data_IF_815519110240
#
_entry.id   IF_815519110240
#
_cell.length_a   1.000
_cell.length_b   1.000
_cell.length_c   1.000
_cell.angle_alpha   90.00
_cell.angle_beta   90.00
_cell.angle_gamma   90.00
#
_symmetry.space_group_name_H-M   'P 1'
#
loop_
_entity.id
_entity.type
_entity.pdbx_description
1 polymer ?
#
# COMPACT_ATOMS: atom_id res chain seq x y z
N UNK A 1 14.00 -13.26 34.53
CA UNK A 1 13.67 -14.30 34.75
C UNK A 1 12.86 -14.65 33.33
N UNK A 2 13.16 -15.56 32.29
CA UNK A 2 12.56 -15.60 31.01
C UNK A 2 10.83 -16.29 31.28
N UNK A 3 9.75 -15.27 31.20
CA UNK A 3 8.47 -16.11 31.72
C UNK A 3 8.02 -16.73 30.51
N UNK A 4 8.15 -17.94 30.23
CA UNK A 4 8.00 -18.87 28.91
C UNK A 4 6.64 -19.24 28.50
N UNK A 5 5.44 -19.05 29.43
CA UNK A 5 4.10 -18.74 29.25
C UNK A 5 3.79 -17.44 28.53
N UNK A 6 4.01 -16.53 29.13
CA UNK A 6 4.12 -15.24 28.31
C UNK A 6 4.37 -15.66 26.76
N UNK A 7 5.60 -15.70 26.25
CA UNK A 7 6.48 -16.01 25.23
C UNK A 7 5.43 -16.76 24.41
N UNK A 8 5.32 -17.92 24.89
CA UNK A 8 4.25 -19.29 24.36
C UNK A 8 2.98 -18.76 24.29
N UNK A 9 2.06 -17.85 24.71
CA UNK A 9 1.13 -16.72 24.46
C UNK A 9 1.19 -15.86 23.23
N UNK A 10 2.41 -14.82 23.02
CA UNK A 10 2.68 -14.25 22.26
C UNK A 10 2.92 -14.36 20.90
N UNK A 11 3.72 -15.77 21.13
CA UNK A 11 3.97 -16.26 19.33
C UNK A 11 2.88 -16.98 18.75
N UNK A 12 2.41 -17.90 19.75
CA UNK A 12 1.19 -18.98 19.63
C UNK A 12 0.04 -17.96 19.18
N UNK A 13 -0.53 -16.65 19.60
CA UNK A 13 -0.98 -15.79 18.82
C UNK A 13 -0.27 -15.25 17.31
N UNK A 14 0.71 -14.61 17.83
CA UNK A 14 1.26 -14.61 16.31
C UNK A 14 1.61 -15.25 14.97
N UNK A 15 1.86 -16.36 15.55
CA UNK A 15 1.82 -17.77 14.56
C UNK A 15 0.42 -18.19 14.03
N UNK A 16 -0.66 -17.94 14.77
CA UNK A 16 -1.87 -18.29 14.49
C UNK A 16 -2.35 -17.57 13.53
N UNK A 17 -2.14 -15.78 13.98
CA UNK A 17 -2.44 -15.19 12.97
C UNK A 17 -2.12 -14.99 11.66
N UNK A 18 -0.76 -15.44 11.69
CA UNK A 18 -0.24 -15.15 9.91
C UNK A 18 -0.54 -16.50 9.70
N UNK A 19 -0.72 -17.86 9.53
CA UNK A 19 -1.31 -18.99 9.52
C UNK A 19 -2.75 -18.66 9.16
N UNK A 20 -3.67 -18.09 9.54
CA UNK A 20 -4.84 -17.48 9.31
C UNK A 20 -5.06 -16.63 8.33
N UNK A 21 -3.78 -16.03 8.37
CA UNK A 21 -3.77 -15.00 7.11
C UNK A 21 -3.53 -15.59 5.86
N UNK A 22 -2.44 -16.68 5.77
CA UNK A 22 -2.11 -17.27 4.89
C UNK A 22 -2.69 -18.18 4.07
N UNK A 23 -3.51 -19.02 4.90
CA UNK A 23 -4.84 -19.87 4.51
C UNK A 23 -5.84 -19.56 3.56
N UNK A 24 -6.35 -17.83 4.21
CA UNK A 24 -7.14 -17.13 3.83
C UNK A 24 -6.76 -16.71 2.36
N UNK A 25 -5.38 -16.37 2.58
CA UNK A 25 -5.00 -15.27 1.12
C UNK A 25 -4.71 -17.22 0.50
N UNK A 26 -4.33 -17.95 0.66
CA UNK A 26 -3.92 -18.55 -0.85
C UNK A 26 -5.43 -19.22 -0.90
N UNK A 27 -6.43 -19.32 -0.76
CA UNK A 27 -7.97 -19.75 -0.83
C UNK A 27 -8.39 -18.34 -1.91
N UNK A 28 -8.16 -17.46 -1.91
CA UNK A 28 -8.54 -16.40 -2.52
C UNK A 28 -7.67 -15.87 -3.42
N UNK A 29 -6.47 -16.17 -3.75
CA UNK A 29 -5.46 -15.75 -4.56
C UNK A 29 -5.55 -16.51 -5.83
N UNK A 30 -5.83 -15.26 -6.92
CA UNK A 30 -6.68 -15.55 -8.38
C UNK A 30 -5.54 -15.20 -9.52
N UNK A 31 -4.57 -14.40 -8.53
CA UNK A 31 -3.46 -13.65 -9.95
C UNK A 31 -1.88 -14.33 -9.27
N UNK A 32 -0.97 -14.10 -10.00
CA UNK A 32 -0.05 -14.78 -9.65
C UNK A 32 1.26 -13.19 -9.96
N UNK A 33 0.86 -12.31 -9.49
CA UNK A 33 1.71 -11.26 -9.62
C UNK A 33 2.64 -11.33 -8.38
N UNK A 34 3.76 -10.79 -8.75
CA UNK A 34 5.24 -10.49 -7.97
C UNK A 34 4.82 -9.77 -6.36
N UNK A 35 3.80 -9.04 -5.89
CA UNK A 35 3.68 -8.56 -4.94
C UNK A 35 2.66 -9.52 -3.88
N UNK A 36 1.64 -10.17 -4.66
CA UNK A 36 1.02 -11.19 -4.08
C UNK A 36 2.11 -12.28 -3.12
N UNK A 37 2.94 -13.07 -4.18
CA UNK A 37 4.20 -13.99 -4.14
C UNK A 37 4.79 -13.13 -2.98
N UNK A 38 5.75 -11.98 -3.09
CA UNK A 38 6.31 -11.94 -1.94
C UNK A 38 6.14 -11.24 -0.38
N UNK A 39 4.34 -11.39 -0.60
CA UNK A 39 3.78 -10.79 -0.03
C UNK A 39 3.67 -12.60 1.23
N UNK A 40 3.44 -13.39 0.53
CA UNK A 40 2.65 -15.33 1.26
C UNK A 40 4.36 -15.35 1.73
N UNK A 41 5.53 -14.92 0.93
CA UNK A 41 6.83 -15.39 1.42
C UNK A 41 6.87 -14.78 2.79
N UNK A 42 7.00 -13.75 2.85
CA UNK A 42 6.86 -12.67 4.17
C UNK A 42 6.07 -13.23 5.43
N UNK A 43 4.91 -13.91 5.26
CA UNK A 43 4.05 -14.51 5.80
C UNK A 43 4.78 -15.96 6.64
N UNK A 44 5.38 -16.63 5.22
CA UNK A 44 5.53 -17.91 5.72
C UNK A 44 6.86 -17.58 6.64
N UNK A 45 7.72 -16.42 6.01
CA UNK A 45 9.19 -16.09 6.59
C UNK A 45 8.64 -15.51 7.78
N UNK A 46 7.58 -15.11 8.55
CA UNK A 46 6.91 -14.74 9.69
C UNK A 46 7.02 -15.70 10.37
N UNK A 47 5.96 -16.81 10.34
CA UNK A 47 5.24 -18.24 10.63
C UNK A 47 6.88 -18.75 11.12
N UNK A 48 7.62 -19.18 10.28
CA UNK A 48 8.98 -20.01 10.86
C UNK A 48 9.63 -19.06 11.49
N UNK A 49 9.55 -18.18 11.76
CA UNK A 49 10.90 -17.12 13.01
C UNK A 49 9.56 -17.29 13.94
N UNK A 50 8.57 -17.16 13.85
CA UNK A 50 7.59 -17.06 15.15
C UNK A 50 8.12 -18.60 16.01
N UNK A 51 7.39 -19.29 14.74
CA UNK A 51 8.04 -20.48 15.76
C UNK A 51 9.27 -20.95 16.26
N UNK A 52 10.10 -20.87 15.74
CA UNK A 52 11.86 -20.79 15.88
C UNK A 52 12.26 -20.02 17.27
N UNK A 53 11.62 -18.92 17.34
CA UNK A 53 11.97 -18.24 18.60
C UNK A 53 11.46 -18.72 19.23
N UNK A 54 9.98 -19.16 19.48
CA UNK A 54 9.40 -20.21 20.81
C UNK A 54 10.23 -21.09 21.36
N UNK A 55 10.82 -21.90 20.17
CA UNK A 55 11.78 -23.07 20.30
C UNK A 55 12.81 -22.58 20.95
N UNK A 56 13.25 -21.35 20.60
CA UNK A 56 14.95 -21.13 20.91
C UNK A 56 14.70 -20.56 22.67
N UNK A 57 13.51 -20.03 23.30
CA UNK A 57 13.36 -19.67 24.49
C UNK A 57 12.99 -20.96 25.09
N UNK A 58 12.15 -22.39 24.51
CA UNK A 58 12.07 -23.46 25.47
C UNK A 58 13.72 -24.43 25.70
N UNK A 59 14.38 -24.33 24.63
CA UNK A 59 15.52 -25.20 24.45
C UNK A 59 16.68 -24.24 25.21
N UNK A 60 16.41 -23.23 25.59
CA UNK A 60 17.74 -22.34 26.73
C UNK A 60 17.75 -22.67 27.81
N UNK A 61 18.91 -22.73 28.29
CA UNK A 61 19.78 -23.02 29.59
C UNK A 61 19.53 -24.56 29.88
N UNK A 62 18.96 -25.23 28.55
CA UNK A 62 18.99 -27.21 28.75
C UNK A 62 20.34 -27.33 28.51
N UNK A 63 20.94 -28.51 29.24
CA UNK A 63 22.00 -29.19 29.35
C UNK A 63 22.07 -30.13 28.26
N UNK A 64 23.27 -29.96 27.25
CA UNK A 64 23.03 -31.32 26.08
C UNK A 64 23.60 -30.91 25.16
N UNK A 65 24.24 -31.05 24.26
CA UNK A 65 25.08 -31.30 23.19
C UNK A 65 24.03 -30.85 21.67
N UNK A 66 22.77 -31.88 22.10
CA UNK A 66 21.84 -31.34 20.73
C UNK A 66 21.23 -30.55 21.07
N UNK A 67 20.94 -29.85 22.68
CA UNK A 67 19.94 -28.56 22.60
C UNK A 67 21.11 -27.50 22.22
N UNK A 68 22.45 -27.42 22.53
CA UNK A 68 23.70 -26.29 22.18
C UNK A 68 23.18 -25.74 20.59
N UNK A 69 23.05 -26.88 20.17
CA UNK A 69 23.11 -27.10 18.63
C UNK A 69 22.15 -26.54 17.82
N UNK A 70 20.62 -26.82 18.63
CA UNK A 70 19.35 -26.29 18.06
C UNK A 70 18.98 -25.11 18.72
N UNK A 71 19.91 -24.64 20.17
CA UNK A 71 20.28 -23.19 19.84
C UNK A 71 20.72 -22.36 19.01
N UNK A 72 21.83 -23.09 18.29
CA UNK A 72 22.79 -22.27 17.87
C UNK A 72 22.12 -21.96 16.02
N UNK A 73 21.21 -22.92 15.93
CA UNK A 73 20.55 -22.74 14.51
C UNK A 73 19.52 -21.82 14.82
N UNK A 74 18.72 -22.48 15.63
CA UNK A 74 17.27 -21.07 16.16
C UNK A 74 17.32 -19.51 15.91
N UNK A 75 18.62 -19.26 17.01
CA UNK A 75 19.40 -18.33 16.79
C UNK A 75 19.75 -17.45 15.28
N UNK A 76 20.44 -18.23 14.67
CA UNK A 76 20.83 -18.04 13.46
C UNK A 76 19.88 -17.99 12.30
N UNK A 77 18.51 -18.66 12.75
CA UNK A 77 17.15 -18.26 11.87
C UNK A 77 16.66 -17.17 11.77
N UNK A 78 16.82 -16.76 13.36
CA UNK A 78 16.05 -15.70 14.12
C UNK A 78 16.49 -14.58 13.20
N UNK A 79 18.21 -14.30 13.42
CA UNK A 79 19.00 -13.65 12.78
C UNK A 79 18.85 -13.13 11.15
N UNK A 80 18.35 -13.84 10.72
CA UNK A 80 18.34 -14.06 8.89
C UNK A 80 17.16 -12.88 8.94
N UNK A 81 16.30 -13.98 9.41
CA UNK A 81 14.53 -13.98 9.34
C UNK A 81 14.34 -12.23 9.32
N UNK A 82 14.50 -11.09 10.33
CA UNK A 82 13.97 -9.93 10.16
C UNK A 82 15.19 -9.15 8.92
N UNK A 83 16.12 -9.35 8.48
CA UNK A 83 16.44 -9.09 7.19
C UNK A 83 15.96 -9.35 6.01
N UNK A 84 15.60 -10.71 6.31
CA UNK A 84 14.92 -11.40 4.84
C UNK A 84 13.66 -10.35 4.44
N UNK A 85 13.10 -10.56 5.83
CA UNK A 85 11.41 -9.34 5.58
C UNK A 85 11.55 -7.93 5.30
N UNK A 86 12.68 -7.51 6.17
CA UNK A 86 13.05 -6.38 5.75
C UNK A 86 13.28 -5.72 3.95
N UNK A 87 13.66 -6.36 3.67
CA UNK A 87 14.18 -6.93 2.24
C UNK A 87 13.01 -6.75 1.17
N UNK A 88 12.40 -8.10 1.30
CA UNK A 88 10.98 -8.63 0.82
C UNK A 88 10.12 -7.22 0.92
N UNK A 89 10.19 -6.83 1.95
CA UNK A 89 8.85 -5.82 1.96
C UNK A 89 9.18 -4.59 1.13
N UNK A 90 11.03 -3.91 0.96
CA UNK A 90 11.05 -3.15 0.47
C UNK A 90 10.82 -3.51 -1.10
N UNK A 91 10.78 -4.57 -1.67
CA UNK A 91 10.76 -5.30 -3.11
C UNK A 91 8.94 -4.97 -3.13
N UNK A 92 8.51 -5.68 -2.25
CA UNK A 92 6.96 -5.43 -2.20
C UNK A 92 6.19 -4.40 -2.63
N UNK A 93 6.96 -3.16 -1.74
CA UNK A 93 6.33 -1.58 -1.59
C UNK A 93 6.89 -1.41 -3.69
N UNK A 94 7.45 -1.59 -3.72
CA UNK A 94 8.31 -0.51 -4.90
C UNK A 94 7.52 -1.19 -5.91
N UNK A 95 7.43 -2.97 -6.01
CA UNK A 95 6.39 -3.75 -7.09
C UNK A 95 5.03 -2.74 -6.86
N UNK A 96 4.23 -2.62 -5.49
CA UNK A 96 2.79 -2.08 -5.46
C UNK A 96 2.87 -1.04 -6.06
N UNK A 97 3.46 0.19 -5.60
CA UNK A 97 3.56 1.44 -6.36
C UNK A 97 3.62 1.37 -7.64
N UNK A 98 4.77 1.22 -8.57
CA UNK A 98 5.24 1.25 -9.79
C UNK A 98 5.16 0.22 -10.67
N UNK A 99 4.23 -1.46 -10.33
CA UNK A 99 3.93 -1.84 -11.40
C UNK A 99 4.84 -2.44 -12.74
N UNK A 100 6.14 -2.32 -12.22
CA UNK A 100 7.70 -2.26 -13.34
C UNK A 100 8.60 -3.20 -12.44
N UNK A 101 8.74 -4.03 -13.34
CA UNK A 101 9.43 -5.44 -12.48
C UNK A 101 10.80 -5.04 -13.21
N UNK A 102 10.96 -4.25 -13.94
CA UNK A 102 13.04 -3.63 -14.59
C UNK A 102 13.09 -3.08 -13.56
N UNK A 103 12.39 -2.38 -13.05
CA UNK A 103 12.65 -1.39 -12.01
C UNK A 103 13.06 -1.88 -10.69
N UNK A 104 12.10 -3.09 -10.42
CA UNK A 104 12.44 -3.72 -9.09
C UNK A 104 14.14 -4.41 -9.40
N UNK A 105 14.27 -4.79 -10.49
CA UNK A 105 15.30 -5.88 -10.83
C UNK A 105 16.75 -4.90 -10.80
N UNK A 106 16.50 -3.83 -11.19
CA UNK A 106 17.88 -2.88 -10.46
C UNK A 106 18.16 -2.64 -9.08
N UNK A 107 16.55 -1.96 -8.66
CA UNK A 107 16.51 -1.52 -7.32
C UNK A 107 17.24 -2.97 -6.14
N UNK A 108 16.38 -4.05 -6.55
CA UNK A 108 17.11 -5.31 -5.74
C UNK A 108 18.50 -5.08 -5.70
N UNK A 109 19.44 -5.17 -6.60
CA UNK A 109 20.83 -5.18 -6.01
C UNK A 109 21.17 -4.03 -5.34
N UNK A 110 20.35 -3.17 -5.18
CA UNK A 110 20.97 -1.85 -4.31
C UNK A 110 20.61 -2.39 -2.85
N UNK A 111 19.14 -2.61 -3.02
CA UNK A 111 18.51 -2.89 -1.69
C UNK A 111 19.13 -4.71 -0.96
N UNK A 112 19.93 -5.24 -1.73
CA UNK A 112 20.07 -6.36 -1.03
C UNK A 112 21.61 -6.17 -0.31
N UNK A 113 22.36 -5.28 -0.67
CA UNK A 113 23.31 -4.89 0.24
C UNK A 113 23.12 -5.07 1.93
N UNK A 114 22.65 -4.54 1.97
CA UNK A 114 22.32 -4.63 3.73
C UNK A 114 22.26 -6.07 4.06
N UNK A 115 21.43 -6.74 3.43
CA UNK A 115 20.97 -8.14 3.67
C UNK A 115 22.23 -8.77 3.18
N UNK A 116 23.60 -8.49 2.67
CA UNK A 116 24.68 -9.14 1.89
C UNK A 116 25.45 -9.52 3.28
N UNK A 117 25.71 -8.15 3.90
CA UNK A 117 26.39 -7.84 4.70
C UNK A 117 25.59 -8.08 5.92
N UNK A 118 24.56 -8.57 6.50
CA UNK A 118 23.97 -8.98 7.67
C UNK A 118 24.22 -10.60 7.60
N UNK A 119 24.04 -11.25 6.18
CA UNK A 119 24.82 -12.80 6.29
C UNK A 119 25.67 -12.94 6.27
N UNK A 120 27.03 -12.03 5.82
CA UNK A 120 28.25 -12.22 5.94
C UNK A 120 28.68 -12.38 8.15
N UNK A 121 27.86 -11.16 8.55
CA UNK A 121 28.02 -11.15 9.52
C UNK A 121 27.92 -12.11 10.35
N UNK A 122 26.41 -13.09 10.30
CA UNK A 122 25.69 -14.23 10.33
C UNK A 122 26.75 -15.41 10.24
N UNK A 123 27.19 -15.56 9.26
CA UNK A 123 28.27 -16.32 8.72
C UNK A 123 29.93 -16.68 9.61
N UNK A 124 29.96 -15.41 9.97
CA UNK A 124 31.08 -14.83 10.43
C UNK A 124 30.98 -15.48 12.23
N UNK A 125 30.04 -15.00 12.70
CA UNK A 125 29.49 -15.32 13.95
C UNK A 125 28.91 -16.73 13.76
N UNK A 126 28.78 -17.93 12.77
CA UNK A 126 28.61 -19.28 12.58
C UNK A 126 30.04 -20.16 13.07
N UNK A 127 31.06 -19.52 12.87
CA UNK A 127 32.87 -19.66 12.89
C UNK A 127 32.93 -19.68 14.69
N UNK A 128 32.32 -19.16 15.35
CA UNK A 128 32.05 -19.06 16.76
C UNK A 128 33.10 -17.54 17.27
N UNK A 129 32.87 -16.69 17.01
CA UNK A 129 33.02 -15.54 17.02
C UNK A 129 32.17 -14.99 18.36
N UNK A 130 30.80 -15.19 18.17
CA UNK A 130 30.27 -14.73 19.47
C UNK A 130 29.53 -13.12 18.97
N UNK A 131 30.09 -12.59 17.40
CA UNK A 131 29.76 -10.93 17.31
C UNK A 131 28.64 -10.70 17.45
N UNK A 132 27.38 -11.54 16.91
CA UNK A 132 26.15 -11.45 17.00
C UNK A 132 25.57 -11.65 18.11
N UNK A 133 25.50 -13.06 18.40
CA UNK A 133 25.09 -13.67 19.77
C UNK A 133 26.07 -14.89 20.05
N UNK A 134 26.20 -15.08 21.38
CA UNK A 134 26.64 -16.21 21.95
C UNK A 134 26.05 -17.53 22.63
N UNK A 135 26.59 -18.30 22.68
CA UNK A 135 25.55 -19.46 23.75
C UNK A 135 26.53 -19.91 23.96
N UNK A 136 26.57 -19.89 26.03
CA UNK A 136 27.61 -20.02 26.87
C UNK A 136 27.94 -21.95 26.88
N UNK A 137 29.06 -22.58 27.37
CA UNK A 137 28.62 -24.10 27.89
C UNK A 137 27.29 -24.62 28.65
N UNK A 138 26.99 -23.55 29.36
CA UNK A 138 25.06 -24.55 30.06
C UNK A 138 24.64 -24.28 28.72
N UNK A 139 24.56 -23.42 27.75
CA UNK A 139 23.34 -23.64 27.08
C UNK A 139 22.57 -22.03 26.87
N UNK A 140 22.96 -20.99 27.70
CA UNK A 140 22.49 -19.81 27.81
C UNK A 140 23.23 -18.99 26.82
N UNK A 141 22.11 -18.70 25.95
CA UNK A 141 21.97 -17.54 25.24
C UNK A 141 22.08 -15.80 25.26
N UNK A 142 23.01 -15.02 24.65
CA UNK A 142 23.56 -13.72 25.05
C UNK A 142 23.70 -12.96 23.98
N UNK A 143 23.31 -11.85 23.54
CA UNK A 143 23.06 -10.89 22.79
C UNK A 143 24.98 -10.28 22.50
N UNK A 144 25.53 -10.80 21.05
CA UNK A 144 26.68 -10.47 20.38
C UNK A 144 27.06 -8.96 20.99
N UNK A 145 28.11 -8.27 21.02
CA UNK A 145 28.52 -6.87 20.35
C UNK A 145 28.34 -5.62 19.62
N UNK A 146 27.82 -6.40 18.31
CA UNK A 146 27.41 -6.81 17.03
C UNK A 146 25.78 -6.76 16.83
N UNK A 147 25.36 -7.23 17.53
CA UNK A 147 23.55 -7.52 17.56
C UNK A 147 23.15 -6.47 17.03
N UNK A 148 23.57 -5.73 17.73
CA UNK A 148 22.19 -4.02 17.62
C UNK A 148 22.28 -3.45 15.61
N UNK A 149 23.48 -4.30 14.96
CA UNK A 149 23.56 -3.68 13.19
C UNK A 149 22.39 -4.35 12.42
N UNK A 150 21.81 -5.66 12.92
CA UNK A 150 20.79 -6.07 12.31
C UNK A 150 19.74 -5.27 12.62
N UNK A 151 19.36 -4.51 13.32
CA UNK A 151 18.63 -3.67 13.73
C UNK A 151 18.54 -2.39 12.81
N UNK A 152 19.86 -1.97 12.57
CA UNK A 152 20.17 -0.75 11.69
C UNK A 152 19.37 -1.18 10.91
N UNK A 153 19.82 -2.78 10.22
CA UNK A 153 19.31 -2.70 8.51
C UNK A 153 18.28 -3.18 8.54
N UNK A 154 17.32 -3.37 9.39
CA UNK A 154 15.93 -3.04 9.37
C UNK A 154 15.22 -1.81 9.19
N UNK A 155 15.99 -1.29 9.80
CA UNK A 155 15.36 0.73 9.91
C UNK A 155 15.73 1.26 8.35
N UNK A 156 16.92 0.94 7.99
CA UNK A 156 17.28 1.44 6.68
C UNK A 156 16.25 0.60 5.95
N UNK A 157 15.72 -0.73 5.82
CA UNK A 157 14.97 -0.98 5.09
C UNK A 157 13.07 -0.02 5.23
N UNK A 158 13.09 0.28 6.29
CA UNK A 158 11.68 1.05 6.87
C UNK A 158 11.99 2.38 5.91
N UNK A 159 13.44 3.30 6.27
CA UNK A 159 13.18 4.55 5.42
C UNK A 159 13.07 4.63 4.16
N UNK A 160 13.80 3.60 3.47
CA UNK A 160 13.88 3.30 2.14
C UNK A 160 12.37 3.09 1.94
N UNK A 161 11.12 2.41 2.29
CA UNK A 161 10.25 2.24 2.04
C UNK A 161 9.35 3.22 2.11
N UNK A 162 9.85 4.09 3.17
CA UNK A 162 8.75 4.89 3.54
C UNK A 162 9.54 6.26 2.17
N UNK A 163 10.88 6.45 2.41
CA UNK A 163 11.32 7.32 1.05
C UNK A 163 10.86 7.10 -0.54
N UNK A 164 10.54 5.56 -1.11
CA UNK A 164 10.12 5.14 -2.30
C UNK A 164 8.11 5.75 -1.79
N UNK A 165 7.06 5.53 -1.06
CA UNK A 165 5.79 5.94 -0.96
C UNK A 165 6.21 7.53 -1.02
N UNK A 166 6.65 8.48 -0.38
CA UNK A 166 6.50 9.53 -0.71
C UNK A 166 6.86 10.24 -1.77
N UNK A 167 8.07 9.67 -2.46
CA UNK A 167 8.38 10.06 -3.80
C UNK A 167 7.19 10.06 -4.53
N UNK A 168 6.90 9.01 -4.78
CA UNK A 168 5.74 7.91 -5.44
C UNK A 168 4.41 8.81 -5.42
N UNK A 169 4.05 9.82 -4.41
CA UNK A 169 2.46 10.24 -3.60
C UNK A 169 2.65 10.98 -4.69
N UNK A 170 3.22 11.50 -5.86
CA UNK A 170 3.00 12.62 -6.70
C UNK A 170 2.16 12.20 -7.89
N UNK A 171 2.63 10.41 -8.21
CA UNK A 171 2.32 10.16 -9.62
C UNK A 171 1.14 8.94 -9.51
N UNK A 172 0.56 8.79 -8.45
CA UNK A 172 -0.44 7.65 -8.86
C UNK A 172 -1.54 7.98 -7.35
N UNK A 173 -2.89 7.55 -7.36
CA UNK A 173 -3.99 7.45 -6.72
C UNK A 173 -3.47 6.31 -5.18
N UNK A 174 -3.57 5.08 -6.10
CA UNK A 174 -2.91 4.22 -5.44
C UNK A 174 -1.91 4.57 -4.49
N UNK A 175 -1.02 4.92 -4.07
CA UNK A 175 0.17 5.14 -3.48
C UNK A 175 -0.34 6.56 -2.48
N UNK A 176 -1.84 6.84 -2.32
CA UNK A 176 -2.55 7.35 -0.99
C UNK A 176 -2.72 6.68 -0.03
N UNK A 177 -3.04 5.60 -0.06
CA UNK A 177 -3.77 4.67 0.53
C UNK A 177 -3.24 3.59 0.74
N UNK A 178 -1.98 3.53 0.36
CA UNK A 178 -0.49 2.76 0.63
C UNK A 178 -0.39 2.60 2.17
N UNK A 179 -0.49 1.30 3.13
CA UNK A 179 -0.58 1.45 4.63
C UNK A 179 1.07 1.36 4.99
N UNK A 180 1.86 1.81 4.80
CA UNK A 180 3.37 2.31 4.92
C UNK A 180 3.70 2.54 6.51
N UNK A 181 2.79 2.87 7.29
CA UNK A 181 3.04 3.71 8.48
C UNK A 181 2.55 2.21 9.45
N UNK A 182 1.66 1.47 9.39
CA UNK A 182 0.69 0.04 9.34
C UNK A 182 1.52 -1.02 9.65
N UNK A 183 2.60 -1.08 8.82
CA UNK A 183 3.53 -1.76 8.77
C UNK A 183 4.57 -1.39 9.33
N UNK A 184 5.97 -0.32 9.95
CA UNK A 184 6.39 0.42 10.00
C UNK A 184 5.82 0.58 11.86
N UNK A 185 5.34 1.14 12.20
CA UNK A 185 4.84 1.04 13.63
C UNK A 185 4.79 0.12 14.40
N UNK A 186 3.93 -0.65 14.22
CA UNK A 186 4.08 -2.18 15.05
C UNK A 186 5.48 -3.03 15.27
N UNK A 187 6.03 -2.31 14.27
CA UNK A 187 7.63 -3.52 14.01
C UNK A 187 8.38 -2.76 15.12
N UNK A 188 8.36 -1.44 14.73
CA UNK A 188 9.02 -0.58 15.76
C UNK A 188 8.97 -0.71 17.03
N UNK A 189 7.27 -1.11 17.46
CA UNK A 189 7.08 -0.71 18.57
C UNK A 189 7.64 -2.37 19.31
N UNK A 190 7.53 -3.03 18.99
CA UNK A 190 7.99 -4.74 18.98
C UNK A 190 9.35 -5.10 19.08
N UNK A 191 10.38 -4.17 18.13
CA UNK A 191 11.71 -3.93 18.43
C UNK A 191 11.76 -3.42 19.35
N UNK A 192 11.64 -2.52 19.66
CA UNK A 192 11.85 -1.23 21.11
C UNK A 192 12.10 -2.33 22.42
N UNK A 193 10.89 -3.06 22.29
CA UNK A 193 10.11 -3.48 23.37
C UNK A 193 10.91 -4.79 23.76
N UNK A 194 11.11 -5.75 22.70
CA UNK A 194 12.13 -6.67 22.82
C UNK A 194 13.79 -5.97 23.06
N UNK A 195 13.66 -4.82 22.26
CA UNK A 195 15.36 -4.55 22.32
C UNK A 195 15.67 -4.19 23.61
N UNK A 196 14.79 -3.48 24.31
CA UNK A 196 15.15 -2.74 25.66
C UNK A 196 14.66 -3.66 27.07
N UNK A 197 13.92 -4.64 26.83
CA UNK A 197 13.50 -5.54 27.75
C UNK A 197 13.85 -7.30 27.34
N UNK A 198 14.76 -7.28 27.65
CA UNK A 198 15.31 -8.87 27.90
C UNK A 198 14.65 -9.99 28.36
N UNK A 199 14.49 -10.80 27.43
CA UNK A 199 13.05 -12.15 27.68
C UNK A 199 11.67 -11.96 27.77
N UNK A 200 11.46 -10.79 26.72
CA UNK A 200 9.60 -10.60 26.35
C UNK A 200 10.37 -11.02 24.60
N UNK A 201 9.21 -11.63 23.84
CA UNK A 201 9.18 -12.07 22.47
C UNK A 201 8.27 -10.63 22.06
N UNK A 202 8.20 -9.99 21.55
CA UNK A 202 7.09 -9.11 20.97
C UNK A 202 7.54 -8.54 19.67
N UNK A 203 8.21 -9.35 18.76
CA UNK A 203 8.65 -8.40 17.47
C UNK A 203 7.53 -9.45 16.60
N UNK A 204 7.79 -10.81 16.59
CA UNK A 204 6.90 -11.33 15.53
C UNK A 204 5.24 -11.16 15.57
N UNK A 205 4.88 -10.91 17.24
CA UNK A 205 3.45 -10.65 17.18
C UNK A 205 3.23 -9.51 16.64
N UNK A 206 4.33 -8.62 16.28
CA UNK A 206 3.75 -6.79 16.06
C UNK A 206 4.24 -7.20 14.61
N UNK A 207 5.06 -7.59 13.94
CA UNK A 207 5.08 -8.24 13.00
C UNK A 207 4.06 -8.78 12.05
N UNK A 208 3.27 -9.95 12.52
CA UNK A 208 2.09 -10.53 12.80
C UNK A 208 0.67 -9.50 12.16
N UNK A 209 0.73 -8.71 13.39
CA UNK A 209 -0.52 -7.71 13.16
C UNK A 209 0.21 -6.52 12.21
N UNK A 210 1.19 -6.73 12.36
CA UNK A 210 1.48 -5.50 11.12
C UNK A 210 1.21 -5.86 9.27
N UNK A 211 1.34 -7.05 9.53
CA UNK A 211 0.43 -7.93 8.23
C UNK A 211 -0.79 -7.95 8.22
N UNK A 212 -1.49 -8.08 9.26
CA UNK A 212 -2.91 -8.13 9.35
C UNK A 212 -3.49 -6.61 8.75
N UNK A 213 -2.82 -5.78 9.32
CA UNK A 213 -3.36 -4.20 9.14
C UNK A 213 -3.08 -4.02 7.58
N UNK A 214 -1.74 -4.20 7.12
CA UNK A 214 -1.50 -3.83 5.74
C UNK A 214 -2.47 -4.74 4.97
N UNK A 215 -2.93 -5.82 4.54
CA UNK A 215 -3.53 -6.44 4.16
C UNK A 215 -5.06 -5.82 4.93
N UNK A 216 -5.86 -5.78 5.41
CA UNK A 216 -7.09 -4.69 5.57
C UNK A 216 -6.95 -3.65 4.84
N UNK A 217 -5.41 -2.70 5.34
CA UNK A 217 -6.06 -1.86 4.51
C UNK A 217 -5.86 -1.89 2.40
N UNK A 218 -5.07 -2.56 1.88
CA UNK A 218 -5.31 -2.95 1.09
C UNK A 218 -6.42 -3.37 0.13
N UNK A 219 -7.28 -4.16 0.71
CA UNK A 219 -8.71 -4.76 0.69
C UNK A 219 -9.38 -3.51 0.68
N UNK A 220 -9.35 -2.46 1.71
CA UNK A 220 -9.86 -1.33 1.86
C UNK A 220 -9.53 -0.39 0.35
N UNK A 221 -8.86 -0.56 0.14
CA UNK A 221 -8.40 0.41 -1.43
C UNK A 221 -8.85 -0.05 -2.37
N UNK A 222 -8.43 -1.28 -2.69
CA UNK A 222 -9.25 -1.72 -3.92
C UNK A 222 -10.89 -1.95 -3.94
N UNK A 223 -11.45 -1.69 -2.72
CA UNK A 223 -12.93 -1.61 -2.35
C UNK A 223 -13.35 0.32 -2.81
N UNK A 224 -12.83 0.63 -2.83
CA UNK A 224 -13.02 2.12 -3.21
C UNK A 224 -11.73 3.01 -4.56
N UNK A 225 -11.34 1.93 -5.53
CA UNK A 225 -11.01 2.32 -6.41
C UNK A 225 -11.67 1.50 -7.22
N UNK A 226 -11.70 2.18 -8.71
CA UNK A 226 -12.42 1.52 -10.06
C UNK A 226 -11.02 0.62 -10.93
N UNK A 227 -11.45 -0.25 -10.94
CA UNK A 227 -10.03 -1.20 -11.92
C UNK A 227 -9.92 -1.09 -13.24
N UNK A 228 -10.87 -0.20 -14.15
CA UNK A 228 -10.43 0.58 -15.31
C UNK A 228 -9.91 1.46 -15.32
N UNK A 229 -10.31 3.09 -14.81
CA UNK A 229 -9.71 4.28 -14.51
C UNK A 229 -8.81 4.61 -13.96
N UNK A 230 -8.76 3.67 -12.82
CA UNK A 230 -7.59 3.63 -11.34
C UNK A 230 -8.34 4.86 -10.79
N UNK A 231 -9.40 5.45 -10.73
CA UNK A 231 -10.11 6.35 -10.28
C UNK A 231 -10.37 6.17 -8.79
N UNK A 232 -10.78 7.17 -8.26
CA UNK A 232 -12.06 6.36 -6.92
C UNK A 232 -13.45 5.67 -7.64
N UNK A 233 -14.34 4.97 -7.18
CA UNK A 233 -15.46 4.75 -7.75
C UNK A 233 -16.58 5.36 -6.99
N UNK A 234 -17.90 4.94 -7.31
CA UNK A 234 -18.76 5.49 -6.63
C UNK A 234 -19.12 5.46 -5.15
N UNK A 235 -18.82 3.82 -4.50
CA UNK A 235 -18.66 4.01 -3.11
C UNK A 235 -17.52 5.03 -2.20
N UNK A 236 -16.51 5.12 -2.93
CA UNK A 236 -15.86 6.50 -2.43
C UNK A 236 -16.15 7.85 -2.44
N UNK A 237 -17.19 7.76 -3.58
CA UNK A 237 -18.07 9.35 -3.68
C UNK A 237 -19.24 9.22 -2.47
N UNK A 238 -19.89 7.95 -1.97
CA UNK A 238 -20.91 7.93 -1.15
C UNK A 238 -19.71 8.78 0.54
N UNK A 239 -18.59 7.81 0.13
CA UNK A 239 -18.20 7.56 1.52
C UNK A 239 -17.54 9.49 1.62
N UNK A 240 -17.24 10.08 0.88
CA UNK A 240 -16.61 11.39 0.68
C UNK A 240 -17.69 12.37 1.22
N UNK A 241 -19.03 11.85 0.37
CA UNK A 241 -20.05 13.01 0.43
C UNK A 241 -20.49 12.98 2.16
N UNK A 242 -20.46 11.68 3.20
CA UNK A 242 -21.22 11.69 4.22
C UNK A 242 -20.11 12.36 5.27
N UNK A 243 -18.49 12.34 4.80
CA UNK A 243 -17.84 13.04 5.62
C UNK A 243 -18.30 14.49 5.21
N UNK A 244 -18.62 15.21 4.36
CA UNK A 244 -18.24 16.15 3.64
C UNK A 244 -19.21 17.03 4.84
N UNK A 245 -20.25 15.99 4.75
CA UNK A 245 -21.82 16.35 5.47
C UNK A 245 -21.73 16.80 7.25
N UNK A 246 -20.96 15.59 7.80
CA UNK A 246 -20.45 15.43 9.41
C UNK A 246 -19.39 16.63 9.35
N UNK A 247 -18.59 16.91 8.88
CA UNK A 247 -17.69 17.85 9.05
C UNK A 247 -18.07 19.70 8.71
N UNK A 248 -18.98 19.76 7.92
CA UNK A 248 -19.75 21.37 8.16
C UNK A 248 -18.35 22.05 7.20
N UNK A 249 -17.74 20.69 5.93
CA UNK A 249 -16.64 21.49 5.33
C UNK A 249 -17.20 22.40 4.11
N UNK A 250 -16.30 23.63 4.30
CA UNK A 250 -16.98 25.04 3.63
C UNK A 250 -16.01 24.43 1.81
N UNK A 251 -16.42 25.21 0.81
CA UNK A 251 -15.51 25.62 -0.31
C UNK A 251 -15.07 24.95 -0.90
N UNK A 252 -16.34 23.61 -0.90
CA UNK A 252 -15.82 22.61 -1.87
C UNK A 252 -16.73 22.43 -2.83
N UNK A 253 -16.38 22.14 -4.60
CA UNK A 253 -16.87 22.74 -5.62
C UNK A 253 -17.22 20.77 -5.86
N UNK A 254 -18.44 20.86 -6.97
CA UNK A 254 -18.34 19.37 -7.03
C UNK A 254 -18.34 20.07 -9.03
N UNK A 255 -17.97 18.99 -9.59
CA UNK A 255 -17.64 18.53 -11.07
C UNK A 255 -18.43 17.14 -11.82
N UNK A 256 -19.47 17.37 -12.39
CA UNK A 256 -20.48 16.19 -12.71
C UNK A 256 -19.77 16.27 -14.37
N UNK A 257 -19.10 15.41 -15.08
CA UNK A 257 -18.58 15.17 -16.19
C UNK A 257 -19.09 13.87 -17.01
N UNK A 258 -19.58 13.67 -18.33
CA UNK A 258 -19.96 13.11 -18.74
C UNK A 258 -19.30 13.03 -20.28
N UNK A 259 -18.90 11.91 -20.89
CA UNK A 259 -18.21 11.78 -22.13
C UNK A 259 -19.15 11.76 -23.41
N UNK A 260 -18.98 12.51 -24.21
CA UNK A 260 -20.10 12.69 -25.10
C UNK A 260 -19.67 11.76 -26.14
N UNK A 261 -21.04 11.07 -26.52
CA UNK A 261 -21.25 10.11 -27.50
C UNK A 261 -20.30 8.57 -27.55
N UNK A 262 -20.16 8.17 -26.19
CA UNK A 262 -19.30 7.42 -25.74
C UNK A 262 -20.05 6.27 -26.32
N UNK A 263 -20.94 5.60 -26.26
CA UNK A 263 -21.18 4.56 -26.97
C UNK A 263 -21.13 4.72 -28.41
N UNK A 264 -21.14 5.52 -29.05
CA UNK A 264 -20.91 5.51 -30.52
C UNK A 264 -19.11 5.19 -30.53
N UNK A 265 -18.43 5.77 -29.73
CA UNK A 265 -17.00 5.14 -29.82
C UNK A 265 -17.04 3.59 -29.15
N UNK A 266 -18.23 3.08 -28.64
CA UNK A 266 -17.81 1.56 -28.14
C UNK A 266 -18.68 1.14 -29.43
N UNK A 267 -19.30 1.24 -30.62
CA UNK A 267 -20.25 0.68 -31.69
C UNK A 267 -19.40 0.72 -32.80
N UNK A 268 -18.12 2.10 -32.73
CA UNK A 268 -17.52 2.08 -34.20
C UNK A 268 -16.23 1.48 -33.71
N UNK A 269 -15.61 1.75 -32.75
CA UNK A 269 -14.23 1.38 -32.52
C UNK A 269 -14.23 0.00 -31.39
N UNK A 270 -15.35 -0.75 -30.86
CA UNK A 270 -14.97 -1.59 -30.04
C UNK A 270 -15.13 -1.21 -28.42
N UNK A 271 -14.95 -2.24 -27.56
CA UNK A 271 -15.27 -1.64 -26.44
C UNK A 271 -13.86 -1.87 -25.86
N UNK A 272 -12.94 -2.34 -26.19
CA UNK A 272 -11.25 -2.09 -26.45
C UNK A 272 -11.11 -1.05 -26.38
N UNK A 273 -11.72 -0.13 -27.58
CA UNK A 273 -11.11 1.45 -27.68
C UNK A 273 -12.00 2.30 -26.57
N UNK A 274 -13.43 2.24 -26.34
CA UNK A 274 -14.29 2.49 -25.17
C UNK A 274 -13.27 2.77 -23.80
N UNK A 275 -12.56 1.63 -23.42
CA UNK A 275 -12.13 1.27 -22.30
C UNK A 275 -10.62 2.07 -22.32
N UNK A 276 -10.42 2.28 -23.17
CA UNK A 276 -9.18 2.97 -23.41
C UNK A 276 -9.47 4.51 -22.94
N UNK A 277 -10.49 4.82 -24.15
CA UNK A 277 -10.86 6.65 -23.72
C UNK A 277 -11.58 7.00 -22.11
N UNK A 278 -11.95 5.42 -21.60
CA UNK A 278 -12.57 6.12 -20.15
C UNK A 278 -10.84 5.96 -19.12
N UNK A 279 -9.90 5.17 -19.32
CA UNK A 279 -8.97 5.10 -18.80
C UNK A 279 -7.94 6.40 -19.18
N UNK A 280 -7.83 7.12 -20.37
CA UNK A 280 -7.02 8.33 -20.49
C UNK A 280 -7.84 9.25 -20.24
N UNK A 281 -9.38 9.20 -20.13
CA UNK A 281 -10.18 10.64 -19.87
C UNK A 281 -9.64 10.42 -18.25
N UNK A 282 -9.62 9.42 -17.19
CA UNK A 282 -9.15 9.12 -15.86
C UNK A 282 -7.89 9.90 -15.61
N UNK A 283 -7.11 9.94 -16.30
CA UNK A 283 -5.30 10.53 -16.58
C UNK A 283 -5.74 11.45 -16.52
N UNK A 284 -6.34 12.09 -17.30
CA UNK A 284 -6.42 13.60 -17.69
C UNK A 284 -7.29 14.38 -16.56
N UNK A 285 -8.21 13.37 -15.85
CA UNK A 285 -8.84 14.03 -14.93
C UNK A 285 -8.15 14.24 -13.52
N UNK A 286 -7.03 13.11 -13.55
CA UNK A 286 -6.09 13.20 -11.88
C UNK A 286 -4.64 14.37 -12.47
N UNK A 287 -4.46 14.24 -13.32
CA UNK A 287 -3.27 15.66 -13.61
C UNK A 287 -4.06 17.01 -13.81
N UNK A 288 -5.42 16.79 -14.06
CA UNK A 288 -5.86 18.63 -13.81
C UNK A 288 -6.29 18.96 -12.61
N UNK A 289 -6.11 18.02 -11.21
CA UNK A 289 -6.41 18.34 -10.18
C UNK A 289 -5.28 18.51 -9.09
N UNK A 290 -5.23 19.42 -8.16
CA UNK A 290 -4.76 19.27 -6.96
C UNK A 290 -4.96 17.99 -5.68
N UNK A 291 -3.84 18.23 -5.15
CA UNK A 291 -3.54 16.78 -4.12
C UNK A 291 -5.15 16.96 -3.06
N UNK A 292 -5.75 18.53 -2.69
CA UNK A 292 -6.89 17.75 -1.90
C UNK A 292 -7.98 17.29 -2.54
N UNK A 293 -8.02 17.09 -4.00
CA UNK A 293 -9.47 17.14 -4.70
C UNK A 293 -9.11 15.46 -4.96
N UNK A 294 -10.56 15.06 -5.52
CA UNK A 294 -10.79 13.58 -5.78
C UNK A 294 -11.23 13.56 -6.98
N UNK A 295 -10.76 12.65 -7.90
CA UNK A 295 -11.75 12.57 -9.30
C UNK A 295 -12.17 11.16 -9.43
N UNK A 296 -13.48 10.92 -9.06
CA UNK A 296 -14.48 9.80 -9.22
C UNK A 296 -14.94 8.96 -10.60
N UNK A 297 -14.19 7.77 -10.95
CA UNK A 297 -15.84 7.45 -12.14
C UNK A 297 -16.77 6.88 -11.13
N UNK A 298 -18.37 7.50 -11.32
CA UNK A 298 -19.47 6.67 -10.88
C UNK A 298 -19.64 5.62 -11.87
N UNK A 299 -19.61 5.47 -12.82
CA UNK A 299 -19.99 4.08 -13.57
C UNK A 299 -20.05 4.52 -14.92
N UNK A 300 -19.65 3.61 -15.99
CA UNK A 300 -20.17 3.76 -17.69
C UNK A 300 -19.13 4.79 -17.88
N UNK A 301 -19.32 6.01 -18.61
CA UNK A 301 -19.28 7.37 -19.19
C UNK A 301 -18.73 8.78 -17.81
N UNK A 302 -19.57 8.23 -16.60
CA UNK A 302 -19.85 9.13 -15.78
C UNK A 302 -18.60 9.61 -14.88
N UNK A 303 -18.11 11.10 -14.62
CA UNK A 303 -17.41 10.97 -13.46
C UNK A 303 -17.31 12.50 -12.78
N UNK A 304 -17.09 12.62 -11.71
CA UNK A 304 -17.13 13.08 -10.78
C UNK A 304 -15.96 13.85 -9.88
N UNK A 305 -15.93 14.93 -9.72
CA UNK A 305 -14.01 15.95 -9.13
C UNK A 305 -15.13 16.78 -8.13
N UNK A 306 -14.46 16.21 -6.61
CA UNK A 306 -14.52 17.36 -5.49
C UNK A 306 -13.62 17.92 -5.16
N UNK A 307 -13.42 19.25 -5.46
CA UNK A 307 -12.05 20.36 -5.05
C UNK A 307 -12.39 20.96 -4.06
N UNK A 308 -11.78 21.60 -3.18
CA UNK A 308 -11.40 22.42 -2.11
C UNK A 308 -10.98 23.61 -3.02
N UNK A 309 -11.96 24.89 -3.57
CA UNK A 309 -11.58 25.64 -3.99
C UNK A 309 -12.01 26.96 -3.20
N UNK A 310 -11.31 28.08 -3.45
CA UNK A 310 -11.50 29.62 -2.55
C UNK A 310 -13.19 30.13 -3.16
N UNK A 311 -12.90 30.18 -4.65
CA UNK A 311 -14.23 31.23 -6.05
C UNK A 311 -14.67 30.38 -7.01
N UNK A 312 -15.47 30.71 -7.22
CA UNK A 312 -16.46 30.46 -8.20
C UNK A 312 -15.21 30.49 -9.60
N UNK A 313 -13.90 31.47 -9.44
CA UNK A 313 -13.57 31.61 -10.68
C UNK A 313 -12.21 30.86 -11.15
N UNK A 314 -11.83 30.25 -9.43
CA UNK A 314 -11.15 29.01 -9.43
C UNK A 314 -11.73 27.79 -10.10
N UNK A 315 -13.03 27.92 -9.72
CA UNK A 315 -13.80 26.47 -10.39
C UNK A 315 -14.18 26.39 -12.17
N UNK A 316 -13.72 28.30 -12.38
CA UNK A 316 -13.74 28.22 -13.68
C UNK A 316 -12.78 27.78 -14.57
N UNK A 317 -11.84 27.89 -13.90
CA UNK A 317 -10.43 28.52 -13.92
C UNK A 317 -10.02 26.38 -14.28
N UNK A 318 -10.74 25.41 -12.89
CA UNK A 318 -10.03 24.08 -13.07
C UNK A 318 -10.55 23.59 -14.52
N UNK A 319 -12.35 24.29 -14.71
CA UNK A 319 -13.11 23.51 -15.84
C UNK A 319 -12.30 23.90 -17.20
N UNK A 320 -11.81 25.19 -17.39
CA UNK A 320 -10.88 25.42 -18.50
C UNK A 320 -9.50 24.48 -18.49
N UNK A 321 -8.89 23.97 -17.18
CA UNK A 321 -7.87 23.19 -17.15
C UNK A 321 -8.32 22.04 -18.04
N UNK A 322 -9.34 20.93 -17.25
CA UNK A 322 -9.57 19.86 -17.92
C UNK A 322 -10.21 19.89 -19.30
N UNK A 323 -10.72 21.37 -19.57
CA UNK A 323 -10.72 20.99 -21.16
C UNK A 323 -9.51 21.42 -21.87
N UNK A 324 -8.59 21.98 -21.52
CA UNK A 324 -7.43 22.39 -22.27
C UNK A 324 -6.86 21.14 -22.46
N UNK A 325 -6.48 20.04 -20.95
CA UNK A 325 -5.87 18.96 -21.30
C UNK A 325 -6.50 17.74 -21.97
N UNK A 326 -7.86 17.81 -22.02
CA UNK A 326 -8.61 16.84 -23.16
C UNK A 326 -8.11 17.02 -24.80
N UNK A 327 -8.41 18.61 -25.20
CA UNK A 327 -7.98 18.96 -26.18
C UNK A 327 -6.62 18.88 -26.73
N UNK A 328 -5.52 18.80 -25.46
CA UNK A 328 -4.10 18.47 -25.86
C UNK A 328 -4.10 17.30 -25.89
N UNK A 329 -4.75 16.01 -24.96
CA UNK A 329 -4.88 14.90 -25.83
C UNK A 329 -5.22 14.50 -27.20
N UNK A 330 -6.61 15.00 -27.36
CA UNK A 330 -6.81 14.95 -28.94
C UNK A 330 -5.81 15.42 -30.09
N UNK A 331 -4.85 16.30 -29.75
CA UNK A 331 -4.17 16.79 -30.72
C UNK A 331 -2.91 15.68 -30.90
N UNK A 332 -2.18 15.47 -29.79
CA UNK A 332 -1.22 14.73 -29.55
C UNK A 332 -1.47 13.26 -29.74
N UNK A 333 -2.74 12.25 -29.47
CA UNK A 333 -3.08 11.39 -29.63
C UNK A 333 -3.22 10.46 -31.03
N UNK A 334 -2.83 9.30 -31.71
CA UNK A 334 -3.48 9.01 -32.94
C UNK A 334 -4.68 7.89 -33.01
N UNK A 335 -5.25 8.26 -32.10
CA UNK A 335 -6.56 7.06 -31.68
C UNK A 335 -7.77 8.12 -32.86
N UNK A 336 -8.02 7.17 -33.41
CA UNK A 336 -9.18 7.22 -34.39
C UNK A 336 -10.52 8.32 -34.18
N UNK A 337 -10.74 8.37 -32.65
CA UNK A 337 -11.59 9.45 -31.77
C UNK A 337 -10.94 10.36 -31.51
N UNK A 338 -12.20 11.30 -31.16
CA UNK A 338 -11.51 12.47 -29.90
C UNK A 338 -12.87 12.63 -28.63
N UNK A 339 -11.90 12.48 -27.87
CA UNK A 339 -12.73 13.01 -26.45
C UNK A 339 -13.12 14.14 -26.33
N UNK A 340 -14.57 14.12 -26.11
CA UNK A 340 -15.07 15.42 -26.27
C UNK A 340 -16.04 15.09 -24.40
N UNK A 341 -16.27 16.00 -23.94
CA UNK A 341 -17.44 15.75 -22.81
C UNK A 341 -18.04 16.96 -22.24
N UNK A 342 -19.31 16.55 -21.65
CA UNK A 342 -20.02 17.79 -20.68
C UNK A 342 -19.63 18.00 -19.36
N UNK A 343 -20.08 19.37 -18.95
CA UNK A 343 -19.09 18.96 -17.55
C UNK A 343 -20.34 20.08 -16.54
N UNK A 344 -20.88 20.03 -15.71
CA UNK A 344 -21.44 20.87 -14.61
C UNK A 344 -20.97 21.08 -13.60
N UNK A 345 -21.29 22.19 -12.94
CA UNK A 345 -20.07 22.91 -12.11
C UNK A 345 -21.60 23.15 -10.72
N UNK A 346 -21.22 22.76 -9.35
CA UNK A 346 -22.15 23.02 -8.46
C UNK A 346 -21.06 23.63 -7.07
N UNK A 347 -21.70 24.21 -6.13
CA UNK A 347 -21.08 24.52 -5.37
C UNK A 347 -21.54 23.73 -3.99
N UNK A 348 -21.16 23.38 -2.94
CA UNK A 348 -21.66 22.61 -1.39
C UNK A 348 -21.82 23.86 -0.54
N UNK A 349 -23.26 23.70 -0.24
CA UNK A 349 -23.56 24.66 0.54
C UNK A 349 -23.63 24.55 2.39
N UNK A 350 -22.89 23.68 2.33
CA UNK A 350 -22.33 22.97 3.96
C UNK A 350 -23.59 21.87 4.18
N UNK A 351 -24.49 21.40 3.79
CA UNK A 351 -25.50 21.25 4.39
C UNK A 351 -26.12 19.82 3.62
N UNK A 352 -26.81 20.10 2.80
CA UNK A 352 -27.22 18.65 2.05
C UNK A 352 -26.73 18.15 0.49
N UNK A 353 -25.92 16.70 0.88
CA UNK A 353 -25.63 16.11 -0.45
C UNK A 353 -26.24 16.27 -1.82
N UNK A 354 -27.45 15.67 -1.47
CA UNK A 354 -28.29 15.24 -2.69
C UNK A 354 -28.85 16.64 -3.56
N UNK A 355 -28.90 17.29 -2.71
CA UNK A 355 -29.28 18.96 -3.46
C UNK A 355 -27.88 18.78 -4.04
N UNK A 356 -26.72 19.02 -3.43
CA UNK A 356 -26.05 19.10 -3.99
C UNK A 356 -25.32 18.50 -5.35
N UNK A 357 -25.72 16.63 -5.08
CA UNK A 357 -25.57 16.08 -6.21
C UNK A 357 -26.20 16.33 -7.71
N UNK A 358 -27.93 16.49 -7.18
CA UNK A 358 -28.90 17.51 -8.09
C UNK A 358 -28.25 18.52 -8.89
N UNK A 359 -27.59 19.02 -8.08
CA UNK A 359 -27.36 20.71 -8.77
C UNK A 359 -25.98 20.31 -9.87
N UNK A 360 -25.67 19.76 -9.35
CA UNK A 360 -23.75 19.31 -10.73
C UNK A 360 -24.76 18.71 -11.81
N UNK A 361 -25.75 17.40 -11.63
CA UNK A 361 -26.41 16.54 -12.78
C UNK A 361 -27.25 17.79 -13.18
N UNK A 362 -27.80 18.36 -13.09
CA UNK A 362 -28.84 20.10 -13.78
C UNK A 362 -27.95 20.54 -14.61
N UNK A 363 -26.81 20.73 -13.98
CA UNK A 363 -25.98 21.93 -14.80
C UNK A 363 -24.93 21.38 -15.59
N UNK A 364 -24.66 19.74 -15.81
CA UNK A 364 -24.32 18.95 -16.64
C UNK A 364 -25.03 18.69 -17.90
N UNK A 365 -26.91 18.16 -17.64
CA UNK A 365 -27.43 17.72 -18.65
C UNK A 365 -27.72 19.35 -19.70
N UNK A 366 -27.88 20.39 -18.48
CA UNK A 366 -27.66 21.64 -19.99
C UNK A 366 -26.14 22.03 -20.94
N UNK A 367 -25.36 21.83 -20.46
CA UNK A 367 -24.14 21.76 -21.05
C UNK A 367 -24.23 20.44 -22.21
N UNK A 368 -24.99 19.21 -22.14
CA UNK A 368 -24.67 18.26 -22.90
C UNK A 368 -26.17 18.59 -23.82
N UNK A 369 -27.37 19.32 -23.48
CA UNK A 369 -27.90 19.56 -24.24
C UNK A 369 -27.66 20.62 -25.43
N UNK A 370 -27.12 21.61 -24.86
CA UNK A 370 -26.21 22.61 -25.56
C UNK A 370 -25.25 21.89 -26.57
N UNK A 371 -24.50 20.99 -26.31
CA UNK A 371 -23.59 20.48 -26.88
C UNK A 371 -23.98 19.81 -28.38
N UNK A 372 -25.33 19.21 -28.19
CA UNK A 372 -26.29 18.14 -29.17
C UNK A 372 -26.92 19.38 -29.97
N UNK A 373 -27.17 20.30 -29.55
CA UNK A 373 -27.62 21.72 -30.47
C UNK A 373 -26.54 22.45 -31.76
N UNK A 374 -25.39 21.85 -31.46
CA UNK A 374 -24.10 22.48 -31.98
C UNK A 374 -23.59 21.40 -33.04
N UNK A 375 -23.86 20.11 -33.10
CA UNK A 375 -23.75 19.09 -33.83
C UNK A 375 -24.42 19.25 -35.06
#
# INVERSE_FOLDING_TARGET
MINIPEILVANGTGAFLVLFLLLYRIRIAQTNQFDEKAYNFMLIVTFIATINETLSFIIDARPGFIFHILQFISNTISSASSGIIGYCWCLFVEYHIHRNFERIKKKSRILAIPLIIATILIFINLLGTGIIFDISKENVYTRGPMNFILYIFVFVYYIESIYTVHKAKYDSILVEFFPIYYFIIPCMIGTMIQGFFFGVSTIWLCVAIAFILVYIEIQISIFFIDDLSGLYNRKYMNHYLNKLQNNKTKHVYGFMMDINDFKAINDTYGHLKGDYALIQFGIILQHSIDKDSVAIRMGGDEFVIFAKLKSDEEALALKKQIKYNVRQFNIKSKEPFHLSFSIGIAKFNGKNTDAFLSAMDDSMYEAKNMHRLMQ
#
